data_IF_511952656037
#
_entry.id   IF_511952656037
#
_cell.length_a   1.000
_cell.length_b   1.000
_cell.length_c   1.000
_cell.angle_alpha   90.00
_cell.angle_beta   90.00
_cell.angle_gamma   90.00
#
_symmetry.space_group_name_H-M   'P 1'
#
loop_
_entity.id
_entity.type
_entity.pdbx_description
1 polymer ?
#
# COMPACT_ATOMS: atom_id res chain seq x y z
N UNK A 1 40.04 -6.88 -7.48
CA UNK A 1 40.66 -5.52 -7.10
C UNK A 1 41.76 -4.99 -7.85
N UNK A 2 41.43 -3.55 -7.75
CA UNK A 2 42.65 -2.87 -9.00
C UNK A 2 43.97 -2.95 -8.15
N UNK A 3 45.18 -2.94 -8.82
CA UNK A 3 46.13 -2.74 -7.84
C UNK A 3 46.24 -1.54 -7.23
N UNK A 4 47.24 -1.72 -5.89
CA UNK A 4 46.78 -0.59 -4.94
C UNK A 4 45.44 0.30 -4.40
N UNK A 5 44.82 -0.38 -4.78
CA UNK A 5 43.11 0.17 -3.94
C UNK A 5 42.86 -0.93 -2.61
N UNK A 6 42.69 0.03 -1.83
CA UNK A 6 41.74 -0.65 -0.73
C UNK A 6 40.49 -0.86 -0.21
N UNK A 7 39.95 -1.42 -0.01
CA UNK A 7 38.66 -1.56 0.12
C UNK A 7 38.11 -0.24 0.90
N UNK A 8 36.97 -0.19 0.76
CA UNK A 8 36.05 1.36 1.28
C UNK A 8 35.16 1.01 2.24
N UNK A 9 35.62 1.55 3.18
CA UNK A 9 34.57 1.47 4.75
C UNK A 9 34.18 2.52 5.31
N UNK A 10 33.77 3.01 6.14
CA UNK A 10 33.20 4.25 6.63
C UNK A 10 34.33 5.30 7.45
N UNK A 11 35.04 4.13 7.76
CA UNK A 11 36.96 5.08 8.26
C UNK A 11 37.58 5.15 6.84
N UNK A 12 37.57 5.28 5.91
CA UNK A 12 38.25 5.32 4.98
C UNK A 12 38.01 6.25 3.95
N UNK A 13 36.44 6.63 4.16
CA UNK A 13 35.88 7.61 2.80
C UNK A 13 36.41 8.83 2.96
N UNK A 14 36.93 10.01 1.76
CA UNK A 14 37.27 11.40 1.51
C UNK A 14 35.94 12.31 2.47
N UNK A 15 35.93 13.15 3.11
CA UNK A 15 34.88 14.01 3.33
C UNK A 15 34.43 15.00 2.46
N UNK A 16 33.11 14.59 2.20
CA UNK A 16 32.65 15.54 0.97
C UNK A 16 31.55 15.95 1.52
N UNK A 17 31.00 17.59 1.61
CA UNK A 17 30.81 18.48 2.17
C UNK A 17 29.35 18.79 0.53
N UNK A 18 28.24 19.45 1.60
CA UNK A 18 27.28 20.02 0.46
C UNK A 18 27.68 20.99 -0.62
N UNK A 19 28.40 21.60 0.07
CA UNK A 19 28.97 22.66 -0.89
C UNK A 19 30.45 22.45 -2.03
N UNK A 20 30.93 20.63 -1.88
CA UNK A 20 32.12 20.33 -2.46
C UNK A 20 31.08 20.26 -3.77
N UNK A 21 30.08 19.49 -3.37
CA UNK A 21 28.80 19.10 -4.57
C UNK A 21 28.32 20.02 -5.45
N UNK A 22 27.98 21.19 -4.66
CA UNK A 22 27.18 22.61 -5.07
C UNK A 22 28.38 22.76 -5.93
N UNK A 23 29.68 23.08 -5.84
CA UNK A 23 31.03 23.81 -6.73
C UNK A 23 31.50 22.77 -7.82
N UNK A 24 30.76 21.01 -7.52
CA UNK A 24 31.33 20.44 -8.80
C UNK A 24 30.39 20.60 -9.45
N UNK A 25 28.55 20.59 -9.17
CA UNK A 25 27.49 20.79 -10.41
C UNK A 25 27.80 21.70 -11.00
N UNK A 26 28.19 23.25 -10.09
CA UNK A 26 28.50 24.80 -10.52
C UNK A 26 29.08 24.47 -11.90
N UNK A 27 30.40 23.72 -11.85
CA UNK A 27 31.56 24.09 -12.51
C UNK A 27 31.76 22.88 -13.65
N UNK A 28 30.70 22.44 -14.16
CA UNK A 28 30.54 21.06 -14.78
C UNK A 28 29.26 21.52 -15.54
N UNK A 29 29.26 21.98 -16.88
CA UNK A 29 28.50 22.19 -17.92
C UNK A 29 28.12 20.95 -18.25
N UNK A 30 28.06 19.27 -18.08
CA UNK A 30 27.80 18.38 -18.73
C UNK A 30 26.25 17.82 -17.61
N UNK A 31 26.14 18.72 -16.19
CA UNK A 31 25.30 18.56 -15.25
C UNK A 31 24.05 19.04 -15.77
N UNK A 32 24.21 20.29 -16.57
CA UNK A 32 22.94 21.54 -17.09
C UNK A 32 22.46 21.03 -17.85
N UNK A 33 22.02 20.25 -18.78
CA UNK A 33 21.46 19.48 -19.82
C UNK A 33 19.88 19.72 -19.14
N UNK A 34 19.43 19.51 -19.85
CA UNK A 34 17.43 19.96 -19.74
C UNK A 34 17.31 18.09 -19.45
N UNK A 35 18.11 17.38 -19.65
CA UNK A 35 17.57 15.75 -19.37
C UNK A 35 17.78 15.72 -17.87
N UNK A 36 19.11 16.08 -17.52
CA UNK A 36 19.01 15.80 -15.77
C UNK A 36 18.67 16.86 -15.12
N UNK A 37 18.34 18.47 -15.61
CA UNK A 37 18.06 19.41 -14.99
C UNK A 37 17.15 19.07 -13.85
N UNK A 38 16.32 17.78 -13.77
CA UNK A 38 14.97 17.67 -12.92
C UNK A 38 14.86 16.38 -12.31
N UNK A 39 13.64 15.80 -12.29
CA UNK A 39 13.53 14.37 -11.69
C UNK A 39 14.72 13.14 -11.63
N UNK A 40 15.40 13.34 -12.93
CA UNK A 40 16.62 12.41 -13.03
C UNK A 40 17.71 12.47 -11.88
N UNK A 41 18.21 13.53 -12.09
CA UNK A 41 19.00 13.65 -11.06
C UNK A 41 18.82 13.29 -9.47
N UNK A 42 17.45 13.85 -9.30
CA UNK A 42 16.84 13.84 -7.80
C UNK A 42 15.87 11.84 -7.35
N UNK A 43 16.34 11.32 -8.36
CA UNK A 43 16.14 9.97 -8.24
C UNK A 43 17.37 9.58 -8.26
N UNK A 44 18.74 9.58 -9.10
CA UNK A 44 19.68 9.01 -8.90
C UNK A 44 20.56 9.32 -7.48
N UNK A 45 20.03 10.19 -7.37
CA UNK A 45 20.57 10.85 -5.86
C UNK A 45 19.75 10.25 -4.38
N UNK A 46 18.81 9.52 -4.79
CA UNK A 46 18.41 8.84 -3.75
C UNK A 46 18.78 8.07 -2.89
N UNK A 47 18.94 7.77 -1.46
CA UNK A 47 18.87 6.62 -0.76
C UNK A 47 19.41 5.58 -1.36
N UNK A 48 17.44 4.91 -1.20
CA UNK A 48 17.30 3.76 -2.01
C UNK A 48 17.95 3.27 -3.04
N UNK A 49 18.04 4.14 -4.22
CA UNK A 49 18.91 4.02 -5.46
C UNK A 49 20.30 3.52 -5.68
N UNK A 50 21.00 4.42 -4.40
CA UNK A 50 22.67 4.74 -4.36
C UNK A 50 22.70 3.42 -3.47
N UNK A 51 22.37 2.98 -2.23
CA UNK A 51 22.95 2.05 -1.35
C UNK A 51 22.27 0.64 -1.88
N UNK A 52 21.65 0.44 -2.98
CA UNK A 52 21.03 -1.15 -3.35
C UNK A 52 21.56 -1.25 -5.00
N UNK A 53 22.40 -0.12 -5.53
CA UNK A 53 22.71 -0.33 -7.15
C UNK A 53 24.09 -0.40 -6.61
N UNK A 54 25.02 0.36 -5.99
CA UNK A 54 26.39 0.39 -5.80
C UNK A 54 27.24 -0.62 -4.55
N UNK A 55 28.38 -1.07 -5.54
CA UNK A 55 28.97 -2.37 -4.81
C UNK A 55 30.30 -2.12 -5.15
N UNK A 56 31.25 -2.87 -4.58
CA UNK A 56 32.40 -3.70 -4.58
C UNK A 56 33.14 -1.86 -4.87
N UNK A 57 32.85 -1.13 -3.75
CA UNK A 57 33.69 0.34 -3.65
C UNK A 57 34.96 0.41 -3.32
N UNK A 58 36.27 0.91 -3.89
CA UNK A 58 37.66 1.01 -3.96
C UNK A 58 37.68 1.89 -3.72
N UNK A 59 39.66 2.30 -2.94
CA UNK A 59 40.10 3.82 -3.23
C UNK A 59 41.48 3.67 -2.95
N UNK A 60 41.76 5.00 -3.39
CA UNK A 60 43.67 4.70 -3.74
C UNK A 60 44.13 6.39 -3.74
N UNK A 61 44.82 6.49 -2.50
CA UNK A 61 45.26 7.79 -2.15
C UNK A 61 46.79 7.89 -2.75
N UNK A 62 46.81 8.85 -3.67
CA UNK A 62 48.04 9.23 -4.13
C UNK A 62 48.37 10.74 -3.95
N UNK A 63 49.48 11.61 -3.22
CA UNK A 63 49.55 12.76 -3.19
C UNK A 63 48.64 13.56 -3.14
N UNK A 64 47.46 13.37 -2.61
CA UNK A 64 46.42 14.41 -1.51
C UNK A 64 45.32 14.21 -2.67
N UNK A 65 45.59 13.33 -3.51
CA UNK A 65 44.61 12.79 -4.71
C UNK A 65 43.99 11.53 -3.86
N UNK A 66 42.70 11.51 -3.77
CA UNK A 66 41.63 10.37 -3.19
C UNK A 66 40.86 9.72 -5.06
N UNK A 67 40.97 8.66 -4.89
CA UNK A 67 40.26 8.58 -6.54
C UNK A 67 39.84 6.67 -5.74
N UNK A 68 38.34 7.24 -5.82
CA UNK A 68 37.24 6.04 -5.46
C UNK A 68 37.22 5.98 -6.95
N UNK A 69 37.00 3.88 -6.99
CA UNK A 69 36.23 3.59 -7.75
C UNK A 69 34.97 2.52 -7.62
N UNK A 70 34.06 2.07 -8.20
CA UNK A 70 32.77 1.40 -7.85
C UNK A 70 32.19 0.29 -8.96
N UNK A 71 31.57 -0.47 -8.58
CA UNK A 71 30.61 -1.37 -9.67
C UNK A 71 29.47 -1.11 -9.27
N UNK A 72 28.59 -0.42 -10.61
CA UNK A 72 27.44 -0.02 -9.85
C UNK A 72 26.39 -0.98 -11.20
N UNK A 73 25.07 -1.80 -10.27
CA UNK A 73 24.29 -2.45 -11.08
C UNK A 73 23.54 -1.50 -12.13
N UNK A 74 23.36 -1.75 -13.33
CA UNK A 74 21.68 -1.61 -14.05
C UNK A 74 20.31 -1.61 -13.40
N UNK A 75 19.61 -0.74 -13.66
CA UNK A 75 18.47 -0.28 -13.22
C UNK A 75 17.48 -1.76 -14.14
N UNK A 76 17.33 -1.31 -15.49
CA UNK A 76 16.26 -1.47 -16.00
C UNK A 76 16.64 -3.61 -16.21
N UNK A 77 18.22 -3.47 -16.08
CA UNK A 77 19.30 -4.70 -16.64
C UNK A 77 19.76 -5.55 -15.90
N UNK A 78 19.27 -5.71 -14.51
CA UNK A 78 20.32 -6.02 -13.60
C UNK A 78 21.52 -7.24 -13.23
N UNK A 79 20.75 -7.70 -14.81
CA UNK A 79 22.18 -9.14 -15.16
C UNK A 79 23.11 -8.58 -16.00
N UNK A 80 22.69 -7.78 -16.10
CA UNK A 80 23.75 -7.08 -17.12
C UNK A 80 25.15 -6.56 -16.70
N UNK A 81 26.28 -6.62 -17.57
CA UNK A 81 27.61 -5.69 -17.30
C UNK A 81 27.35 -5.29 -15.95
N UNK A 82 27.63 -4.64 -14.92
CA UNK A 82 27.88 -3.56 -14.08
C UNK A 82 28.37 -2.41 -14.54
N UNK A 83 28.49 -1.18 -14.24
CA UNK A 83 29.38 0.12 -14.96
C UNK A 83 30.13 0.87 -13.69
N UNK A 84 31.32 0.32 -14.25
CA UNK A 84 32.24 1.03 -13.52
C UNK A 84 32.28 3.05 -13.27
N UNK A 85 32.50 3.25 -12.25
CA UNK A 85 32.28 4.67 -12.06
C UNK A 85 33.82 4.78 -10.89
N UNK A 86 34.60 6.10 -11.66
CA UNK A 86 35.34 6.40 -11.29
C UNK A 86 35.23 7.99 -11.04
N UNK A 87 35.40 8.38 -9.58
CA UNK A 87 35.35 9.31 -8.84
C UNK A 87 36.65 10.24 -8.23
N UNK A 88 37.34 11.54 -8.92
CA UNK A 88 38.89 12.13 -7.88
C UNK A 88 38.59 13.35 -7.25
N UNK A 89 38.95 12.85 -5.91
CA UNK A 89 38.64 14.32 -5.17
C UNK A 89 39.87 14.63 -4.68
N UNK A 90 40.20 16.29 -4.74
CA UNK A 90 41.49 16.65 -3.92
C UNK A 90 40.75 17.08 -2.26
N UNK A 91 41.62 16.10 -1.44
CA UNK A 91 41.35 16.08 -0.10
C UNK A 91 42.14 17.44 0.50
N UNK A 92 42.84 17.78 0.06
CA UNK A 92 44.04 19.03 0.57
C UNK A 92 42.96 20.52 0.02
N UNK A 93 42.50 20.67 -1.13
CA UNK A 93 41.19 21.96 -1.56
C UNK A 93 40.16 21.46 -1.42
N UNK A 94 39.51 20.42 -0.90
CA UNK A 94 38.55 20.18 -0.87
C UNK A 94 37.75 20.37 -2.02
N UNK A 95 38.00 19.97 -3.26
CA UNK A 95 37.33 20.16 -4.45
C UNK A 95 37.15 18.58 -4.90
N UNK A 96 35.88 18.49 -5.75
CA UNK A 96 35.79 17.21 -6.11
C UNK A 96 36.49 17.57 -7.76
N UNK A 97 37.43 16.87 -8.41
CA UNK A 97 38.09 17.08 -9.58
C UNK A 97 36.92 16.65 -10.55
N UNK A 98 36.42 15.22 -10.78
CA UNK A 98 35.96 14.72 -11.45
C UNK A 98 35.26 13.57 -10.75
N UNK A 99 33.82 13.63 -11.60
CA UNK A 99 33.09 11.85 -11.84
C UNK A 99 32.70 11.43 -12.83
N UNK A 100 33.04 10.75 -13.52
CA UNK A 100 33.31 9.69 -14.41
C UNK A 100 32.89 8.45 -15.15
N UNK A 101 31.48 8.11 -15.61
CA UNK A 101 31.31 6.63 -15.77
C UNK A 101 31.80 6.02 -17.12
N UNK A 102 32.67 4.87 -17.24
CA UNK A 102 33.01 4.25 -18.47
C UNK A 102 32.25 3.41 -19.40
N UNK A 103 31.02 2.88 -18.67
CA UNK A 103 30.48 1.69 -19.25
C UNK A 103 28.75 2.39 -19.99
N UNK A 104 28.86 4.13 -19.21
CA UNK A 104 27.47 4.29 -20.37
C UNK A 104 27.05 4.99 -21.28
N UNK A 105 26.37 4.65 -22.25
CA UNK A 105 26.30 5.70 -23.49
C UNK A 105 25.71 6.86 -22.75
N UNK A 106 25.44 7.44 -22.26
CA UNK A 106 25.80 9.12 -21.34
C UNK A 106 26.99 9.45 -20.82
N UNK A 107 27.97 8.48 -20.57
CA UNK A 107 29.30 8.97 -20.16
C UNK A 107 29.64 10.17 -20.71
N UNK A 108 28.99 11.10 -21.39
CA UNK A 108 30.20 12.14 -21.72
C UNK A 108 29.17 13.41 -21.26
N UNK A 109 28.25 13.19 -20.69
CA UNK A 109 27.20 14.14 -20.52
C UNK A 109 26.31 14.06 -19.14
N UNK A 110 26.78 13.96 -18.11
CA UNK A 110 26.54 13.64 -16.77
C UNK A 110 25.51 12.72 -16.38
N UNK A 111 26.03 11.42 -17.03
CA UNK A 111 25.00 10.11 -16.59
C UNK A 111 24.71 9.81 -15.14
N UNK A 112 23.41 9.91 -15.07
CA UNK A 112 22.84 9.20 -13.80
C UNK A 112 23.33 8.37 -12.99
N UNK A 113 24.31 7.72 -13.30
CA UNK A 113 25.17 6.60 -12.95
C UNK A 113 26.75 7.61 -11.62
N UNK A 114 27.11 8.57 -12.52
CA UNK A 114 28.26 9.62 -11.50
C UNK A 114 27.31 10.27 -10.76
N UNK A 115 26.09 10.94 -11.01
CA UNK A 115 25.12 11.62 -9.73
C UNK A 115 25.40 10.52 -8.35
N UNK A 116 24.65 9.18 -8.90
CA UNK A 116 24.31 8.45 -7.47
C UNK A 116 25.37 7.96 -7.11
N UNK A 117 26.39 7.98 -7.81
CA UNK A 117 27.79 7.48 -6.98
C UNK A 117 28.33 8.89 -5.90
N UNK A 118 28.00 10.29 -6.51
CA UNK A 118 28.78 11.46 -5.96
C UNK A 118 27.63 11.67 -4.50
N UNK A 119 26.27 11.72 -5.09
CA UNK A 119 25.76 11.28 -3.72
C UNK A 119 25.42 10.41 -2.45
N UNK A 120 26.09 9.34 -3.02
CA UNK A 120 26.37 7.91 -2.10
C UNK A 120 27.07 8.03 -1.27
N UNK A 121 28.27 9.13 -2.11
CA UNK A 121 30.02 8.97 -1.15
C UNK A 121 29.88 10.45 -0.69
N UNK A 122 28.79 11.70 -0.83
CA UNK A 122 28.65 12.99 0.28
C UNK A 122 27.71 12.07 1.25
N UNK A 123 26.80 11.23 1.49
CA UNK A 123 25.77 10.86 2.23
C UNK A 123 26.72 10.33 3.07
N UNK A 124 27.49 8.88 2.76
CA UNK A 124 28.02 7.92 3.41
C UNK A 124 29.99 8.86 4.50
N UNK A 125 29.85 10.26 3.90
CA UNK A 125 30.77 11.01 4.40
C UNK A 125 30.26 11.59 5.90
N UNK A 126 29.19 12.01 5.76
CA UNK A 126 28.28 12.81 6.95
C UNK A 126 27.98 12.04 8.20
N UNK A 127 27.19 10.45 7.33
CA UNK A 127 27.09 9.34 8.68
C UNK A 127 27.97 9.29 9.41
N UNK A 128 28.26 9.54 10.64
CA UNK A 128 29.01 8.80 11.65
C UNK A 128 29.28 7.57 11.83
N UNK A 129 29.96 6.64 12.32
CA UNK A 129 29.74 5.82 13.02
C UNK A 129 29.16 5.52 13.65
N UNK A 130 28.07 4.47 12.98
CA UNK A 130 27.19 3.45 14.44
C UNK A 130 28.23 2.24 14.42
N UNK A 131 27.99 1.80 15.89
CA UNK A 131 29.12 0.97 16.57
C UNK A 131 29.69 0.00 16.42
N UNK A 132 28.82 -0.01 14.65
CA UNK A 132 29.89 -1.49 13.84
C UNK A 132 30.01 -0.30 11.76
N UNK A 133 31.66 -1.56 11.74
CA UNK A 133 32.82 -0.46 10.72
C UNK A 133 31.53 -1.24 9.68
N UNK A 134 30.83 -0.74 8.55
CA UNK A 134 30.48 -1.15 7.53
C UNK A 134 31.25 -1.40 6.48
N UNK A 135 31.47 -2.39 5.74
CA UNK A 135 32.21 -2.71 4.49
C UNK A 135 31.27 -2.70 2.91
N UNK A 136 31.84 -1.86 2.38
CA UNK A 136 31.36 -1.32 1.35
C UNK A 136 32.00 -2.12 -0.22
N UNK A 137 32.86 -2.99 0.13
CA UNK A 137 32.93 -4.16 -0.73
C UNK A 137 32.43 -5.50 -0.86
N UNK A 138 30.79 -5.08 -1.12
CA UNK A 138 30.15 -6.13 -0.89
C UNK A 138 29.23 -6.47 -2.39
N UNK A 139 29.19 -7.28 -2.92
CA UNK A 139 27.84 -6.74 -4.35
C UNK A 139 26.29 -6.66 -3.70
N UNK A 140 26.16 -5.43 -4.24
CA UNK A 140 25.13 -4.35 -4.87
C UNK A 140 23.77 -5.35 -4.86
N UNK A 141 22.87 -4.87 -3.61
CA UNK A 141 21.57 -5.43 -3.80
C UNK A 141 20.89 -5.79 -4.82
N UNK A 142 20.44 -4.40 -5.32
CA UNK A 142 19.66 -4.42 -6.44
C UNK A 142 20.86 -5.79 -7.41
N UNK A 143 21.31 -6.40 -7.45
CA UNK A 143 21.42 -7.26 -7.89
C UNK A 143 21.18 -8.99 -7.34
N UNK A 144 20.54 -8.89 -6.59
CA UNK A 144 19.62 -9.73 -5.95
C UNK A 144 18.32 -10.07 -6.32
N UNK A 145 17.58 -8.56 -6.80
CA UNK A 145 16.34 -8.63 -7.59
C UNK A 145 16.21 -10.07 -8.74
N UNK A 146 14.73 -10.66 -8.64
CA UNK A 146 14.74 -12.11 -9.01
C UNK A 146 15.60 -13.11 -8.71
N UNK A 147 16.78 -12.97 -7.57
CA UNK A 147 17.26 -14.61 -7.20
C UNK A 147 16.80 -15.06 -5.93
N UNK A 148 15.89 -13.95 -5.18
CA UNK A 148 15.45 -14.23 -3.71
C UNK A 148 14.10 -15.31 -4.61
N UNK A 149 15.00 -16.74 -4.51
CA UNK A 149 14.21 -18.05 -4.28
C UNK A 149 12.48 -16.92 -3.53
N UNK A 150 11.42 -16.78 -4.28
CA UNK A 150 9.52 -16.31 -3.26
C UNK A 150 9.45 -17.37 -1.87
N UNK A 151 10.29 -18.49 -2.26
CA UNK A 151 10.17 -19.69 -1.37
C UNK A 151 11.02 -20.74 -1.77
N UNK A 152 12.02 -21.25 -0.27
CA UNK A 152 12.62 -22.62 -0.79
C UNK A 152 11.60 -23.48 -1.25
N UNK A 153 12.06 -24.30 -2.03
CA UNK A 153 10.85 -25.30 -2.27
C UNK A 153 11.72 -26.89 -1.58
N UNK A 154 10.96 -27.39 -1.03
CA UNK A 154 10.95 -28.71 -0.45
C UNK A 154 11.55 -29.92 -0.72
N UNK A 155 11.87 -29.98 -2.61
CA UNK A 155 12.89 -30.53 -3.12
C UNK A 155 14.44 -29.93 -3.17
N UNK A 156 14.35 -28.55 -2.87
CA UNK A 156 15.97 -27.64 -2.28
C UNK A 156 16.62 -28.13 -1.13
N UNK A 157 15.32 -28.58 -0.46
CA UNK A 157 15.98 -28.65 0.90
C UNK A 157 16.13 -30.57 1.30
N UNK A 158 16.06 -31.08 0.04
CA UNK A 158 16.64 -32.42 0.16
C UNK A 158 17.62 -32.46 -0.49
N UNK A 159 19.09 -32.98 -0.32
CA UNK A 159 19.90 -33.37 -0.99
C UNK A 159 19.44 -34.80 -2.10
N UNK A 160 18.76 -35.67 -1.66
CA UNK A 160 18.12 -36.70 -2.61
C UNK A 160 16.69 -36.22 -3.67
N UNK A 161 17.57 -37.14 -4.59
CA UNK A 161 16.41 -37.03 -6.06
C UNK A 161 15.45 -37.34 -5.26
N UNK A 162 14.05 -36.73 -5.57
CA UNK A 162 12.62 -37.62 -4.61
C UNK A 162 12.45 -38.07 -6.34
N UNK A 163 11.65 -39.51 -5.97
CA UNK A 163 12.01 -40.10 -7.45
C UNK A 163 10.20 -39.75 -7.27
N UNK A 164 9.92 -39.30 -9.10
CA UNK A 164 8.87 -39.17 -9.28
C UNK A 164 8.00 -40.80 -9.35
N UNK A 165 7.08 -40.35 -8.45
CA UNK A 165 6.29 -41.05 -8.09
C UNK A 165 4.23 -40.43 -9.10
N UNK A 166 4.13 -41.36 -10.36
CA UNK A 166 2.97 -41.11 -10.20
C UNK A 166 1.70 -40.32 -9.51
N UNK A 167 1.03 -39.67 -9.58
CA UNK A 167 -0.11 -39.13 -8.89
C UNK A 167 -1.30 -40.63 -9.04
N UNK A 168 -0.81 -41.55 -8.61
CA UNK A 168 -2.04 -42.29 -8.63
C UNK A 168 -2.87 -42.47 -7.45
N UNK A 169 -4.12 -43.08 -7.51
CA UNK A 169 -4.97 -42.64 -6.40
C UNK A 169 -4.59 -44.37 -5.20
N UNK A 170 -4.17 -45.41 -5.88
CA UNK A 170 -3.37 -46.47 -5.21
C UNK A 170 -2.71 -46.01 -4.06
N UNK A 171 -1.63 -44.87 -4.47
CA UNK A 171 -0.90 -44.47 -3.15
C UNK A 171 -1.50 -43.89 -1.57
N UNK A 172 -2.78 -43.54 -1.76
CA UNK A 172 -3.57 -43.14 -0.97
C UNK A 172 -4.13 -44.27 -0.42
N UNK A 173 -5.12 -45.18 -1.02
CA UNK A 173 -5.31 -46.89 -0.47
C UNK A 173 -4.22 -47.44 0.65
N UNK A 174 -3.07 -47.22 0.07
CA UNK A 174 -2.09 -48.16 0.29
C UNK A 174 -1.84 -47.44 1.73
N UNK A 175 -1.40 -46.43 1.65
CA UNK A 175 -0.77 -45.36 2.74
C UNK A 175 -2.08 -45.41 3.78
N UNK A 176 -3.44 -45.47 3.44
CA UNK A 176 -4.48 -45.89 4.45
C UNK A 176 -4.47 -47.22 5.44
N UNK A 177 -4.27 -47.91 4.63
CA UNK A 177 -4.33 -49.63 4.58
C UNK A 177 -2.77 -49.61 6.03
N UNK A 178 -1.97 -49.25 5.42
CA UNK A 178 -0.54 -49.39 6.08
C UNK A 178 -0.78 -48.47 7.90
N UNK A 179 -1.39 -47.54 6.95
CA UNK A 179 -1.70 -46.67 8.65
C UNK A 179 -2.38 -47.52 9.79
N UNK A 180 -4.09 -48.25 9.05
CA UNK A 180 -4.25 -48.75 10.21
C UNK A 180 -3.89 -50.11 10.82
N UNK A 181 -2.83 -50.32 9.77
CA UNK A 181 -2.27 -51.78 10.30
C UNK A 181 -1.37 -51.49 11.19
N UNK A 182 -0.68 -50.10 11.16
CA UNK A 182 0.35 -49.54 12.35
C UNK A 182 -0.61 -48.41 13.72
N UNK A 183 -2.00 -48.84 13.52
CA UNK A 183 -2.75 -47.99 14.67
C UNK A 183 -2.60 -46.61 14.73
N UNK A 184 -1.87 -45.84 13.50
CA UNK A 184 -1.62 -44.30 13.83
C UNK A 184 -3.05 -43.42 14.40
N UNK A 185 -2.86 -42.72 15.23
CA UNK A 185 -4.18 -42.24 15.74
C UNK A 185 -3.62 -40.36 15.74
N UNK A 186 -2.65 -40.02 15.24
CA UNK A 186 -1.78 -38.34 14.98
C UNK A 186 -1.67 -38.26 13.34
N UNK A 187 -2.53 -38.79 12.64
CA UNK A 187 -2.60 -38.08 11.12
C UNK A 187 -3.83 -37.67 10.72
N UNK A 188 -4.37 -36.30 9.78
CA UNK A 188 -5.16 -35.55 9.46
C UNK A 188 -5.93 -36.71 8.39
N UNK A 189 -5.08 -37.40 8.13
CA UNK A 189 -5.75 -37.87 6.42
C UNK A 189 -6.74 -39.05 7.21
N UNK A 190 -6.09 -39.76 8.56
CA UNK A 190 -7.12 -40.31 9.16
C UNK A 190 -8.42 -40.47 9.56
N UNK A 191 -8.37 -38.98 10.08
CA UNK A 191 -9.79 -38.48 10.42
C UNK A 191 -10.45 -38.49 9.16
N UNK A 192 -10.72 -38.40 8.04
CA UNK A 192 -11.20 -38.34 7.08
C UNK A 192 -12.01 -39.54 6.53
N UNK A 193 -11.60 -40.25 7.47
CA UNK A 193 -12.01 -41.88 6.81
C UNK A 193 -13.19 -42.58 7.40
N UNK A 194 -14.37 -42.90 6.94
CA UNK A 194 -15.53 -43.27 7.45
C UNK A 194 -15.39 -44.09 8.78
N UNK A 195 -14.37 -44.85 9.08
CA UNK A 195 -14.37 -45.50 9.94
C UNK A 195 -13.38 -44.92 11.61
N UNK A 196 -13.01 -43.88 11.48
CA UNK A 196 -12.38 -43.23 12.34
C UNK A 196 -13.44 -42.87 13.37
N UNK A 197 -13.19 -42.71 14.94
CA UNK A 197 -14.22 -42.68 15.44
C UNK A 197 -13.04 -41.83 16.44
N UNK A 198 -13.60 -40.38 16.92
CA UNK A 198 -12.50 -39.61 17.79
C UNK A 198 -13.15 -40.20 19.17
N UNK A 199 -12.32 -40.68 19.53
CA UNK A 199 -11.95 -40.90 21.79
C UNK A 199 -12.49 -39.55 22.05
N UNK A 200 -12.63 -38.60 22.01
CA UNK A 200 -12.77 -37.02 22.55
C UNK A 200 -14.27 -36.51 22.34
N UNK A 201 -14.83 -35.71 22.98
CA UNK A 201 -15.92 -34.96 22.80
C UNK A 201 -16.52 -34.38 21.59
N UNK A 202 -15.33 -34.18 20.48
CA UNK A 202 -15.62 -34.12 19.58
C UNK A 202 -16.53 -35.15 18.38
N UNK A 203 -16.87 -36.02 19.22
CA UNK A 203 -17.33 -37.34 18.70
C UNK A 203 -18.86 -36.71 18.88
N UNK A 204 -19.46 -35.46 19.72
CA UNK A 204 -20.87 -35.40 20.18
C UNK A 204 -20.94 -33.88 18.71
N UNK A 205 -20.00 -33.42 17.82
CA UNK A 205 -20.01 -32.91 16.81
C UNK A 205 -21.09 -33.03 16.13
N UNK A 206 -21.92 -32.34 15.69
CA UNK A 206 -23.42 -32.60 14.50
C UNK A 206 -22.61 -33.42 13.35
N UNK A 207 -21.40 -33.15 12.65
CA UNK A 207 -20.65 -33.36 11.59
C UNK A 207 -20.59 -35.26 11.77
N UNK A 208 -19.51 -35.32 13.14
CA UNK A 208 -19.25 -36.55 13.40
C UNK A 208 -20.28 -37.92 13.85
N UNK A 209 -21.86 -37.04 14.44
CA UNK A 209 -22.80 -37.55 14.69
C UNK A 209 -23.62 -37.88 13.48
N UNK A 210 -24.12 -36.88 12.08
CA UNK A 210 -24.53 -36.97 11.14
C UNK A 210 -23.46 -38.30 10.51
N UNK A 211 -22.28 -38.58 10.27
CA UNK A 211 -21.50 -39.11 9.54
C UNK A 211 -21.45 -40.62 10.09
N UNK A 212 -21.61 -41.19 11.13
CA UNK A 212 -21.94 -42.09 12.36
C UNK A 212 -23.21 -42.79 12.34
N UNK A 213 -24.30 -42.20 11.66
CA UNK A 213 -25.70 -42.80 10.75
C UNK A 213 -25.38 -43.52 9.51
N UNK A 214 -26.02 -44.64 9.83
CA UNK A 214 -26.57 -45.63 8.51
C UNK A 214 -27.40 -44.33 7.85
N UNK A 215 -27.07 -44.47 7.08
CA UNK A 215 -27.94 -43.80 5.13
C UNK A 215 -29.49 -43.83 5.46
N UNK A 216 -30.09 -44.85 6.12
CA UNK A 216 -31.42 -44.88 6.19
C UNK A 216 -32.25 -44.06 7.33
N UNK A 217 -31.31 -43.68 8.48
CA UNK A 217 -31.78 -42.85 9.30
C UNK A 217 -31.67 -41.43 9.31
N UNK A 218 -30.48 -40.80 8.54
CA UNK A 218 -30.07 -39.43 7.31
C UNK A 218 -31.36 -39.11 6.93
N UNK A 219 -32.84 -39.55 6.45
CA UNK A 219 -33.23 -39.58 5.97
C UNK A 219 -34.61 -39.25 6.62
N UNK A 220 -34.72 -39.36 7.66
CA UNK A 220 -35.84 -39.29 9.26
C UNK A 220 -35.34 -38.52 10.21
N UNK A 221 -35.76 -37.34 9.64
CA UNK A 221 -34.95 -35.87 10.98
C UNK A 221 -35.75 -36.59 12.44
N UNK A 222 -37.01 -37.28 12.92
CA UNK A 222 -37.64 -37.11 14.00
C UNK A 222 -36.72 -38.39 14.79
N UNK A 223 -36.64 -39.63 14.35
CA UNK A 223 -35.83 -40.44 14.76
C UNK A 223 -34.29 -39.77 15.14
N UNK A 224 -33.43 -39.55 14.02
CA UNK A 224 -32.47 -38.60 14.42
C UNK A 224 -32.46 -38.14 15.78
N UNK A 225 -33.92 -37.30 15.80
CA UNK A 225 -33.56 -36.51 17.46
C UNK A 225 -33.87 -37.29 18.40
N UNK A 226 -34.29 -38.41 18.33
CA UNK A 226 -34.31 -39.54 19.48
C UNK A 226 -33.53 -40.28 19.99
N UNK A 227 -32.74 -40.37 18.86
CA UNK A 227 -30.94 -40.55 19.08
C UNK A 227 -30.49 -39.65 19.37
N UNK A 228 -29.81 -38.84 19.04
CA UNK A 228 -29.70 -37.86 20.00
C UNK A 228 -30.07 -37.18 21.77
N UNK A 229 -31.32 -37.58 21.87
CA UNK A 229 -31.69 -37.26 23.27
C UNK A 229 -31.47 -38.34 24.13
N UNK A 230 -31.12 -39.67 23.32
CA UNK A 230 -30.63 -40.67 24.09
C UNK A 230 -28.87 -40.63 24.12
N UNK A 231 -28.44 -40.48 23.33
CA UNK A 231 -26.68 -40.14 22.86
C UNK A 231 -26.46 -38.76 23.91
N UNK A 232 -27.38 -37.75 24.52
CA UNK A 232 -26.84 -36.11 25.16
C UNK A 232 -27.54 -36.78 26.33
N UNK A 233 -26.36 -38.14 27.50
CA UNK A 233 -26.36 -37.75 29.07
C UNK A 233 -26.15 -36.66 29.69
N UNK A 234 -26.39 -36.59 30.51
CA UNK A 234 -26.03 -35.90 31.68
C UNK A 234 -24.51 -35.33 31.49
N UNK A 235 -23.80 -36.79 31.85
CA UNK A 235 -22.19 -36.39 31.99
C UNK A 235 -21.79 -36.41 30.33
N UNK A 236 -22.02 -36.68 29.08
CA UNK A 236 -21.78 -36.36 28.12
C UNK A 236 -21.62 -34.60 27.91
N UNK A 237 -23.01 -34.08 28.83
CA UNK A 237 -22.68 -32.55 28.57
C UNK A 237 -22.04 -32.10 29.17
N UNK A 238 -21.79 -32.52 30.21
CA UNK A 238 -20.75 -31.81 31.25
C UNK A 238 -19.18 -32.28 31.06
N UNK A 239 -18.97 -32.98 30.33
CA UNK A 239 -17.90 -33.17 29.37
C UNK A 239 -17.71 -32.77 28.12
N UNK A 240 -18.80 -32.16 27.78
CA UNK A 240 -18.70 -31.31 26.33
C UNK A 240 -17.86 -29.61 27.39
N UNK A 241 -19.06 -29.18 27.97
CA UNK A 241 -18.95 -27.90 29.25
C UNK A 241 -17.77 -27.97 29.19
N UNK A 242 -16.98 -28.48 30.33
CA UNK A 242 -15.50 -28.75 30.36
C UNK A 242 -14.40 -28.47 29.33
N UNK A 243 -14.98 -29.43 28.30
CA UNK A 243 -13.65 -29.42 27.79
C UNK A 243 -14.21 -28.21 26.36
N UNK A 244 -15.40 -27.17 26.71
CA UNK A 244 -15.22 -26.00 25.79
C UNK A 244 -15.20 -24.80 26.57
N UNK A 245 -14.99 -24.86 27.84
CA UNK A 245 -15.20 -23.57 28.54
C UNK A 245 -14.16 -22.57 28.33
N UNK A 246 -12.91 -23.00 28.17
CA UNK A 246 -12.28 -21.93 27.09
C UNK A 246 -12.79 -21.05 26.17
N UNK A 247 -13.94 -21.13 25.60
CA UNK A 247 -14.45 -20.51 25.15
C UNK A 247 -13.75 -20.12 23.16
N UNK A 248 -13.94 -18.93 22.86
CA UNK A 248 -13.28 -18.69 21.44
C UNK A 248 -11.78 -19.34 21.63
N UNK A 249 -10.98 -19.57 22.09
CA UNK A 249 -9.65 -20.18 22.15
C UNK A 249 -9.55 -21.39 21.99
N UNK A 250 -10.62 -22.20 21.93
CA UNK A 250 -10.42 -23.67 21.45
C UNK A 250 -10.69 -24.25 19.96
N UNK A 251 -10.46 -24.42 19.08
CA UNK A 251 -11.04 -25.24 17.74
C UNK A 251 -12.12 -26.34 18.37
N UNK A 252 -12.48 -27.06 19.50
CA UNK A 252 -13.51 -27.81 19.87
C UNK A 252 -15.12 -26.96 20.14
N UNK A 253 -14.69 -25.63 21.01
CA UNK A 253 -15.70 -24.85 20.75
C UNK A 253 -16.17 -24.18 19.42
N UNK A 254 -15.94 -24.19 18.16
CA UNK A 254 -16.37 -24.06 16.69
C UNK A 254 -17.31 -25.29 16.47
N UNK A 255 -16.74 -26.56 16.22
CA UNK A 255 -16.93 -27.72 15.69
C UNK A 255 -18.02 -27.94 16.69
N UNK A 256 -18.03 -27.39 18.35
CA UNK A 256 -19.62 -28.13 19.00
C UNK A 256 -20.66 -27.49 18.27
N UNK A 257 -20.40 -25.81 18.24
CA UNK A 257 -21.27 -24.90 17.98
C UNK A 257 -21.35 -24.94 16.32
N UNK A 258 -21.01 -25.82 15.52
CA UNK A 258 -21.10 -25.79 13.89
C UNK A 258 -22.83 -25.89 13.65
N UNK A 259 -23.21 -25.20 12.68
CA UNK A 259 -24.62 -25.85 12.51
C UNK A 259 -25.66 -25.00 13.54
N UNK A 260 -25.43 -24.11 14.70
CA UNK A 260 -26.33 -24.00 15.54
C UNK A 260 -27.34 -22.72 15.08
N UNK A 261 -28.21 -22.70 15.37
CA UNK A 261 -28.74 -21.37 15.38
C UNK A 261 -29.32 -20.51 16.67
N UNK A 262 -28.96 -19.18 16.29
CA UNK A 262 -28.48 -18.39 17.42
C UNK A 262 -29.85 -17.58 17.38
N UNK A 263 -30.79 -16.79 18.59
CA UNK A 263 -31.91 -16.64 18.10
C UNK A 263 -32.20 -15.23 17.46
N UNK A 264 -31.10 -14.51 16.92
CA UNK A 264 -30.79 -13.43 15.81
C UNK A 264 -31.53 -14.22 14.36
N UNK A 265 -31.20 -15.21 14.67
CA UNK A 265 -30.93 -16.13 13.14
C UNK A 265 -32.79 -17.15 13.55
N UNK A 266 -33.25 -17.19 14.45
CA UNK A 266 -34.60 -18.27 14.83
C UNK A 266 -35.78 -17.93 14.31
N UNK A 267 -36.06 -16.23 13.94
CA UNK A 267 -36.76 -15.66 12.94
C UNK A 267 -36.72 -16.19 11.38
N UNK A 268 -35.63 -15.71 10.99
CA UNK A 268 -34.93 -15.90 9.78
C UNK A 268 -35.47 -17.36 9.17
N UNK A 269 -34.86 -18.37 10.16
CA UNK A 269 -35.05 -20.01 9.78
C UNK A 269 -36.19 -19.97 9.82
N UNK A 270 -37.35 -19.69 10.43
CA UNK A 270 -38.90 -19.84 10.85
C UNK A 270 -39.48 -19.22 9.35
N UNK A 271 -39.14 -18.59 8.91
CA UNK A 271 -39.73 -17.90 7.52
C UNK A 271 -38.86 -18.17 6.38
N UNK A 272 -38.12 -19.08 5.88
CA UNK A 272 -37.19 -19.21 5.61
C UNK A 272 -37.61 -20.34 4.41
N UNK A 273 -38.05 -20.30 3.26
CA UNK A 273 -38.86 -21.30 2.40
C UNK A 273 -37.93 -22.35 1.34
N UNK A 274 -36.68 -21.74 1.40
CA UNK A 274 -35.60 -21.99 0.61
C UNK A 274 -34.45 -23.68 1.14
N UNK A 275 -34.41 -24.60 0.89
CA UNK A 275 -33.86 -25.71 1.27
C UNK A 275 -32.33 -25.46 1.61
N UNK A 276 -31.57 -24.32 0.25
CA UNK A 276 -30.12 -24.43 0.07
C UNK A 276 -29.98 -22.97 -0.20
N UNK A 277 -29.73 -22.24 0.48
CA UNK A 277 -30.07 -20.83 0.59
C UNK A 277 -28.50 -20.16 1.18
N UNK A 278 -28.62 -19.24 1.23
CA UNK A 278 -27.65 -18.24 1.39
C UNK A 278 -27.51 -18.18 3.24
N UNK A 279 -28.82 -18.58 3.68
CA UNK A 279 -29.10 -18.42 5.44
C UNK A 279 -28.32 -19.82 5.75
N UNK A 280 -29.12 -20.98 5.38
CA UNK A 280 -28.19 -22.17 5.46
C UNK A 280 -26.79 -22.69 5.38
N UNK A 281 -25.98 -21.64 4.25
CA UNK A 281 -24.38 -22.00 4.17
C UNK A 281 -24.26 -20.37 5.33
N UNK A 282 -24.89 -19.75 5.78
CA UNK A 282 -24.20 -19.26 6.76
C UNK A 282 -24.36 -20.15 8.17
N UNK A 283 -25.44 -20.42 8.74
CA UNK A 283 -25.41 -21.38 9.88
C UNK A 283 -24.42 -22.74 9.56
N UNK A 284 -24.22 -22.83 8.29
CA UNK A 284 -23.24 -23.79 8.36
C UNK A 284 -21.70 -23.31 7.89
N UNK A 285 -21.77 -22.22 8.57
CA UNK A 285 -20.35 -21.68 8.48
C UNK A 285 -19.55 -20.97 6.93
N UNK A 286 -20.19 -20.90 5.76
CA UNK A 286 -19.67 -20.37 5.00
C UNK A 286 -19.64 -18.62 5.05
N UNK A 287 -18.55 -18.39 4.32
CA UNK A 287 -18.60 -17.00 3.58
C UNK A 287 -18.74 -16.81 2.84
N UNK A 288 -20.41 -15.46 2.83
CA UNK A 288 -20.90 -15.66 1.43
C UNK A 288 -20.31 -14.25 0.87
N UNK A 289 -19.47 -14.86 -0.60
CA UNK A 289 -18.82 -13.78 -1.37
C UNK A 289 -19.75 -12.64 -1.48
N UNK A 290 -18.74 -11.28 -1.29
CA UNK A 290 -19.46 -10.06 -1.29
C UNK A 290 -19.76 -9.92 -2.67
N UNK A 291 -21.04 -9.30 -2.78
CA UNK A 291 -21.81 -9.02 -4.56
C UNK A 291 -21.32 -8.16 -4.72
N UNK A 292 -21.79 -7.71 -5.69
CA UNK A 292 -21.36 -6.65 -7.00
C UNK A 292 -21.73 -5.16 -6.50
N UNK A 293 -23.05 -5.11 -5.77
CA UNK A 293 -23.37 -4.39 -4.99
C UNK A 293 -22.38 -3.57 -3.76
N UNK A 294 -21.44 -4.90 -2.96
CA UNK A 294 -21.09 -4.17 -1.92
C UNK A 294 -19.42 -3.82 -2.20
N UNK A 295 -19.26 -4.27 -3.61
CA UNK A 295 -17.90 -4.13 -4.31
C UNK A 295 -17.89 -2.57 -5.44
N UNK A 296 -18.81 -2.17 -5.24
CA UNK A 296 -19.69 -0.82 -5.57
C UNK A 296 -19.28 0.42 -5.03
N UNK A 297 -19.23 0.05 -3.32
CA UNK A 297 -19.35 0.88 -2.16
C UNK A 297 -17.40 1.52 -2.32
N UNK A 298 -16.68 0.89 -2.67
CA UNK A 298 -15.35 1.03 -2.52
C UNK A 298 -14.56 1.80 -3.83
N UNK A 299 -15.09 2.14 -4.45
CA UNK A 299 -14.62 3.26 -5.58
C UNK A 299 -15.12 5.02 -5.32
N UNK A 300 -13.92 5.39 -5.18
CA UNK A 300 -13.51 7.15 -5.38
C UNK A 300 -12.79 7.82 -6.55
N UNK A 301 -13.45 8.66 -7.42
CA UNK A 301 -13.00 9.80 -7.41
C UNK A 301 -13.38 10.84 -8.89
N UNK A 302 -14.54 10.35 -9.13
CA UNK A 302 -15.57 11.49 -10.24
C UNK A 302 -16.72 11.29 -9.82
N UNK A 303 -16.99 12.32 -9.09
CA UNK A 303 -18.43 12.03 -8.88
C UNK A 303 -18.98 13.41 -10.02
N UNK A 304 -19.96 12.13 -10.84
CA UNK A 304 -20.62 13.17 -11.66
C UNK A 304 -21.94 13.98 -10.73
N UNK A 305 -22.29 15.00 -11.16
CA UNK A 305 -23.08 15.89 -10.19
C UNK A 305 -24.48 15.25 -10.61
N UNK A 306 -25.40 14.55 -9.98
CA UNK A 306 -26.81 14.32 -10.34
C UNK A 306 -27.81 15.64 -10.68
N UNK A 307 -27.33 16.78 -10.09
CA UNK A 307 -28.14 17.85 -10.26
C UNK A 307 -27.72 18.86 -11.16
N UNK A 308 -28.75 19.50 -11.64
CA UNK A 308 -28.75 20.39 -12.52
C UNK A 308 -28.87 22.02 -12.39
N UNK A 309 -28.60 22.30 -10.76
CA UNK A 309 -28.70 23.48 -10.28
C UNK A 309 -27.45 24.36 -10.44
N UNK A 310 -27.70 25.81 -10.52
CA UNK A 310 -27.22 27.01 -11.23
C UNK A 310 -26.81 26.51 -12.89
N UNK A 311 -27.39 25.68 -13.41
CA UNK A 311 -26.69 25.76 -14.94
C UNK A 311 -27.38 27.08 -15.62
N UNK A 312 -27.22 28.31 -15.32
CA UNK A 312 -27.64 29.16 -15.95
C UNK A 312 -26.69 30.37 -15.71
N UNK A 313 -26.63 31.16 -17.04
CA UNK A 313 -25.28 32.08 -17.99
C UNK A 313 -25.26 33.51 -16.67
N UNK A 314 -23.90 33.53 -16.65
CA UNK A 314 -23.66 34.12 -15.27
C UNK A 314 -24.07 35.75 -15.74
N UNK A 315 -23.50 36.42 -17.09
CA UNK A 315 -24.17 37.44 -17.16
C UNK A 315 -25.37 37.66 -17.94
N UNK A 316 -26.28 36.55 -17.93
CA UNK A 316 -27.82 36.52 -18.12
C UNK A 316 -28.39 37.34 -16.69
N UNK A 317 -27.61 36.26 -15.35
CA UNK A 317 -28.08 36.82 -14.23
C UNK A 317 -28.25 38.58 -14.01
N UNK A 318 -26.63 38.88 -14.27
CA UNK A 318 -26.09 40.15 -13.93
C UNK A 318 -27.29 40.89 -14.78
N UNK A 319 -27.69 40.99 -16.02
CA UNK A 319 -28.48 41.66 -17.08
C UNK A 319 -30.16 41.40 -16.12
N UNK A 320 -30.21 40.98 -15.73
CA UNK A 320 -32.16 40.05 -15.43
C UNK A 320 -31.76 40.98 -14.00
N UNK A 321 -30.78 40.93 -13.23
CA UNK A 321 -30.38 41.85 -11.92
C UNK A 321 -30.91 43.63 -12.63
N UNK A 322 -30.32 43.92 -13.45
CA UNK A 322 -30.08 45.43 -13.53
C UNK A 322 -31.63 45.70 -14.07
N UNK A 323 -32.28 45.04 -14.82
CA UNK A 323 -33.97 44.94 -15.60
C UNK A 323 -34.34 45.25 -14.77
N UNK A 324 -34.44 44.12 -13.57
CA UNK A 324 -35.55 44.34 -12.71
C UNK A 324 -34.57 45.43 -11.93
N UNK A 325 -33.85 46.35 -11.64
CA UNK A 325 -33.44 47.27 -10.88
C UNK A 325 -33.98 48.57 -11.69
N UNK A 326 -34.17 48.43 -12.92
CA UNK A 326 -34.84 49.28 -13.65
C UNK A 326 -36.48 49.52 -13.98
N UNK A 327 -37.04 48.68 -13.46
CA UNK A 327 -38.04 48.60 -12.75
C UNK A 327 -38.60 47.46 -13.12
N UNK A 328 -38.08 46.71 -13.80
CA UNK A 328 -38.49 45.37 -14.52
C UNK A 328 -39.94 44.28 -13.88
N UNK A 329 -40.42 43.83 -13.79
CA UNK A 329 -41.29 42.60 -12.59
C UNK A 329 -40.12 41.32 -12.85
N UNK A 330 -40.30 40.85 -11.65
CA UNK A 330 -38.96 39.80 -11.55
C UNK A 330 -39.69 38.42 -12.51
N UNK A 331 -40.95 38.24 -12.82
CA UNK A 331 -41.39 37.30 -13.38
C UNK A 331 -40.85 37.64 -15.23
N UNK A 332 -41.35 38.41 -15.70
CA UNK A 332 -40.62 38.88 -16.97
C UNK A 332 -39.68 38.71 -17.20
N UNK A 333 -38.49 39.39 -16.61
CA UNK A 333 -36.86 39.49 -16.62
C UNK A 333 -36.57 37.76 -15.80
N UNK A 334 -36.52 36.95 -15.23
CA UNK A 334 -36.38 35.83 -15.39
C UNK A 334 -37.15 34.74 -17.01
N UNK A 335 -38.40 35.04 -17.24
CA UNK A 335 -38.55 34.91 -18.43
C UNK A 335 -37.75 35.16 -19.79
N UNK A 336 -36.99 36.34 -19.75
CA UNK A 336 -36.53 36.96 -20.81
C UNK A 336 -35.11 36.35 -20.57
N UNK A 337 -34.97 36.07 -19.52
CA UNK A 337 -33.05 36.20 -19.58
C UNK A 337 -32.54 34.86 -19.15
N UNK A 338 -33.95 33.90 -19.23
CA UNK A 338 -33.99 32.62 -18.88
C UNK A 338 -33.21 32.14 -17.07
N UNK A 339 -33.65 32.86 -16.47
CA UNK A 339 -33.10 32.61 -15.29
C UNK A 339 -33.50 32.22 -13.89
N UNK A 340 -34.06 31.13 -12.78
CA UNK A 340 -34.68 31.19 -12.04
C UNK A 340 -35.20 32.60 -10.86
N UNK A 341 -36.35 32.21 -11.00
CA UNK A 341 -36.96 33.36 -10.44
C UNK A 341 -36.36 33.30 -9.49
N UNK A 342 -36.77 32.15 -8.30
CA UNK A 342 -36.33 32.51 -6.60
C UNK A 342 -34.89 32.88 -6.62
N UNK A 343 -33.82 32.71 -7.54
CA UNK A 343 -32.39 32.61 -7.42
C UNK A 343 -32.16 34.17 -7.62
N UNK A 344 -33.22 35.26 -9.01
CA UNK A 344 -32.84 36.05 -8.73
C UNK A 344 -33.69 37.23 -8.16
N UNK A 345 -34.77 36.82 -7.52
CA UNK A 345 -35.29 37.81 -6.16
C UNK A 345 -34.42 37.21 -5.22
N UNK A 346 -33.64 36.11 -4.57
CA UNK A 346 -33.19 36.65 -3.45
C UNK A 346 -31.79 37.29 -3.65
N UNK A 347 -31.06 37.57 -4.85
CA UNK A 347 -29.75 37.97 -5.40
C UNK A 347 -30.31 40.01 -5.20
N UNK A 348 -31.47 39.86 -5.73
CA UNK A 348 -32.14 41.02 -5.82
C UNK A 348 -32.76 42.02 -4.67
N UNK A 349 -32.84 40.97 -3.79
CA UNK A 349 -33.05 41.34 -2.31
C UNK A 349 -32.06 41.54 -0.89
N UNK A 350 -30.78 41.30 -1.69
CA UNK A 350 -29.45 41.28 -0.58
C UNK A 350 -29.69 39.83 0.20
N UNK A 351 -30.52 38.84 -0.07
CA UNK A 351 -30.43 38.19 0.80
C UNK A 351 -29.63 36.88 0.82
N UNK A 352 -28.29 37.52 0.27
CA UNK A 352 -27.44 36.16 -0.03
C UNK A 352 -25.73 37.08 0.29
N UNK A 353 -25.10 36.34 1.36
CA UNK A 353 -23.88 36.90 1.91
C UNK A 353 -22.66 36.76 0.56
N UNK A 354 -22.80 35.88 0.35
CA UNK A 354 -21.95 35.54 -0.24
C UNK A 354 -22.20 35.49 -2.32
N UNK A 355 -23.44 35.15 -2.86
CA UNK A 355 -23.54 34.81 -3.93
C UNK A 355 -24.11 35.84 -4.47
N UNK A 356 -23.08 37.23 -5.27
CA UNK A 356 -23.74 38.01 -5.60
C UNK A 356 -23.43 38.30 -7.12
N UNK A 357 -24.31 38.98 -7.66
CA UNK A 357 -24.41 39.82 -9.03
C UNK A 357 -24.64 38.09 -9.77
N UNK A 358 -23.79 38.15 -10.85
CA UNK A 358 -23.72 36.51 -11.33
C UNK A 358 -22.87 35.66 -10.83
N UNK A 359 -21.99 35.52 -9.68
CA UNK A 359 -21.62 34.83 -9.13
C UNK A 359 -22.09 33.50 -8.45
N UNK A 360 -21.68 32.67 -9.35
CA UNK A 360 -21.70 30.96 -9.21
C UNK A 360 -21.63 30.19 -7.71
N UNK A 361 -22.03 29.99 -6.77
CA UNK A 361 -21.39 29.30 -5.36
C UNK A 361 -22.48 28.12 -5.23
N UNK A 362 -21.60 27.17 -4.45
CA UNK A 362 -22.50 25.73 -4.40
C UNK A 362 -21.89 25.07 -2.96
N UNK A 363 -23.36 24.76 -2.02
CA UNK A 363 -22.52 24.12 -0.82
C UNK A 363 -22.72 25.38 0.08
N UNK A 364 -22.08 24.44 1.46
CA UNK A 364 -22.13 25.60 3.05
C UNK A 364 -20.28 25.25 2.81
N UNK A 365 -19.61 24.26 2.08
CA UNK A 365 -18.33 24.36 2.61
C UNK A 365 -17.20 25.38 1.65
N UNK A 366 -16.48 26.34 1.55
CA UNK A 366 -15.54 27.26 1.30
C UNK A 366 -13.91 26.64 1.03
N UNK A 367 -13.24 27.70 0.24
CA UNK A 367 -12.04 27.23 -0.43
C UNK A 367 -11.54 28.32 0.78
N UNK A 368 -10.65 27.50 1.61
CA UNK A 368 -9.68 28.59 2.58
C UNK A 368 -8.94 29.26 2.39
N UNK A 369 -8.34 28.86 0.76
CA UNK A 369 -7.13 30.12 0.67
C UNK A 369 -7.33 30.86 -0.47
N UNK A 370 -7.21 32.42 -0.52
CA UNK A 370 -7.24 32.56 -1.84
C UNK A 370 -6.64 32.32 -3.39
N UNK A 371 -7.20 32.64 -4.34
CA UNK A 371 -6.40 31.70 -5.39
C UNK A 371 -5.03 32.61 -6.04
N UNK A 372 -4.86 33.38 -5.06
CA UNK A 372 -3.67 34.28 -4.79
C UNK A 372 -2.68 33.27 -3.92
N UNK A 373 -2.83 32.85 -2.65
CA UNK A 373 -2.18 32.01 -1.81
C UNK A 373 -2.08 30.55 -2.34
N UNK A 374 -3.47 30.03 -3.18
CA UNK A 374 -2.88 29.20 -3.73
C UNK A 374 -2.28 28.50 -5.00
N UNK A 375 -1.87 29.73 -5.61
CA UNK A 375 -0.68 30.09 -6.39
C UNK A 375 0.76 30.19 -5.90
N UNK A 376 0.74 31.21 -5.11
CA UNK A 376 1.86 30.80 -4.30
C UNK A 376 2.30 29.68 -3.68
N UNK A 377 1.27 28.99 -3.17
CA UNK A 377 1.84 27.75 -2.29
C UNK A 377 1.92 26.76 -3.78
N UNK A 378 0.98 27.07 -5.02
CA UNK A 378 1.98 25.99 -5.77
C UNK A 378 3.33 26.78 -6.88
N UNK A 379 3.68 27.68 -6.49
CA UNK A 379 5.35 28.33 -7.55
C UNK A 379 5.86 27.62 -6.05
N UNK A 380 5.71 27.71 -4.43
CA UNK A 380 6.45 27.76 -3.77
C UNK A 380 6.97 25.62 -3.77
N UNK A 381 6.16 25.17 -4.15
CA UNK A 381 6.08 23.87 -4.51
C UNK A 381 6.66 23.11 -6.14
N UNK A 382 6.77 23.88 -7.16
CA UNK A 382 7.36 23.69 -8.20
C UNK A 382 8.90 24.55 -7.86
N UNK A 383 9.48 25.70 -6.88
CA UNK A 383 10.40 26.27 -6.87
C UNK A 383 11.10 25.20 -5.67
N UNK A 384 10.63 24.43 -5.53
CA UNK A 384 11.50 23.15 -4.03
C UNK A 384 11.49 21.88 -4.87
N UNK A 385 10.39 21.83 -5.87
CA UNK A 385 10.79 20.71 -7.12
C UNK A 385 11.79 21.26 -7.77
N UNK A 386 12.01 22.44 -8.42
CA UNK A 386 13.28 22.72 -8.91
C UNK A 386 14.79 22.79 -8.40
N UNK A 387 14.79 22.72 -7.50
CA UNK A 387 15.91 22.94 -5.84
C UNK A 387 16.19 21.05 -5.27
N UNK A 388 15.28 20.01 -6.08
CA UNK A 388 15.40 18.78 -5.94
C UNK A 388 15.04 18.17 -4.47
N UNK A 389 14.08 19.45 -3.52
CA UNK A 389 13.51 18.64 -2.82
C UNK A 389 12.03 18.57 -2.80
N UNK A 390 11.30 17.58 -3.43
CA UNK A 390 10.00 17.55 -3.59
C UNK A 390 8.82 17.12 -2.65
N UNK A 391 7.82 17.74 -2.45
CA UNK A 391 6.96 17.64 -1.41
C UNK A 391 5.68 16.31 -1.50
N UNK A 392 5.71 15.25 -0.69
CA UNK A 392 4.58 14.62 -0.51
C UNK A 392 3.26 15.02 -0.20
N UNK A 393 2.32 14.11 -0.68
CA UNK A 393 0.87 14.63 -0.63
C UNK A 393 0.07 15.06 0.80
N UNK A 394 1.36 14.21 1.92
CA UNK A 394 0.80 14.56 3.04
C UNK A 394 1.80 15.31 3.78
N UNK A 395 3.03 16.39 3.33
CA UNK A 395 3.58 17.43 3.39
C UNK A 395 2.81 18.45 2.78
N UNK A 396 2.27 18.67 1.86
CA UNK A 396 1.36 19.19 1.34
C UNK A 396 -0.01 19.95 2.05
N UNK A 397 -0.27 18.80 2.64
CA UNK A 397 -1.35 18.69 3.59
C UNK A 397 -1.43 19.60 4.97
N UNK A 398 -0.16 19.43 5.61
CA UNK A 398 0.75 19.28 6.89
C UNK A 398 1.03 21.08 6.41
N UNK A 399 2.13 21.36 5.61
CA UNK A 399 1.74 23.12 5.26
C UNK A 399 0.64 23.53 4.69
N UNK A 400 -0.03 23.55 4.57
CA UNK A 400 -1.75 24.14 4.24
C UNK A 400 -2.06 24.53 5.17
N UNK A 401 -1.82 23.29 6.36
CA UNK A 401 -2.42 23.42 7.68
C UNK A 401 -1.65 24.50 8.50
N UNK A 402 -0.50 24.82 8.39
CA UNK A 402 0.59 25.62 8.83
C UNK A 402 0.36 27.04 8.49
N UNK A 403 -0.12 27.16 7.56
CA UNK A 403 -0.03 28.45 6.65
C UNK A 403 -1.22 28.87 7.01
N UNK A 404 -2.38 27.72 7.31
CA UNK A 404 -3.36 28.29 7.61
C UNK A 404 -3.54 29.54 9.00
N UNK A 405 -3.01 28.54 9.89
CA UNK A 405 -2.82 28.85 11.27
C UNK A 405 -1.85 30.16 11.43
N UNK A 406 -1.04 30.00 10.86
CA UNK A 406 0.15 31.02 10.76
C UNK A 406 -0.57 32.72 10.15
N UNK A 407 -1.41 32.52 9.31
CA UNK A 407 -1.92 33.74 8.61
C UNK A 407 -3.51 33.48 8.95
N UNK A 408 -3.60 33.36 10.37
CA UNK A 408 -4.99 33.22 11.24
C UNK A 408 -6.35 32.49 10.09
N UNK A 409 -6.07 32.21 9.52
CA UNK A 409 -7.17 31.74 8.20
C UNK A 409 -8.15 31.09 9.04
N UNK A 410 -9.81 31.42 8.90
CA UNK A 410 -10.80 29.93 9.17
C UNK A 410 -10.40 28.66 8.79
N UNK A 411 -10.22 27.93 8.88
CA UNK A 411 -10.20 26.49 8.21
C UNK A 411 -10.70 25.12 9.00
N UNK A 412 -11.42 23.90 8.31
CA UNK A 412 -11.94 23.49 8.80
C UNK A 412 -11.15 22.04 8.72
N UNK A 413 -10.03 22.69 8.90
CA UNK A 413 -8.69 21.46 9.26
C UNK A 413 -8.86 20.66 10.34
N UNK A 414 -8.40 19.58 10.52
CA UNK A 414 -7.96 18.78 11.94
C UNK A 414 -6.99 19.65 12.56
N UNK A 415 -7.31 19.98 13.51
CA UNK A 415 -6.53 20.43 15.03
C UNK A 415 -5.64 19.31 15.19
N UNK A 416 -6.55 17.95 15.79
CA UNK A 416 -5.98 16.97 16.19
C UNK A 416 -4.81 16.04 15.40
N UNK A 417 -5.05 16.19 14.20
CA UNK A 417 -4.11 15.76 13.04
C UNK A 417 -2.90 16.71 12.42
N UNK A 418 -3.26 18.04 12.22
CA UNK A 418 -2.53 18.76 11.78
C UNK A 418 -2.11 18.90 10.49
N UNK A 419 -3.72 18.66 9.92
CA UNK A 419 -3.24 18.52 8.71
C UNK A 419 -4.53 18.79 7.82
N UNK A 420 -4.97 19.18 6.47
CA UNK A 420 -5.73 19.04 5.59
C UNK A 420 -6.60 18.19 5.21
N UNK A 421 -7.98 17.98 5.04
CA UNK A 421 -8.69 16.79 4.43
C UNK A 421 -8.17 16.38 3.11
N UNK A 422 -7.99 15.17 3.06
CA UNK A 422 -7.72 14.41 1.23
C UNK A 422 -9.20 15.27 0.26
N UNK A 423 -8.50 15.06 -0.86
CA UNK A 423 -9.10 16.13 -1.72
C UNK A 423 -9.27 15.14 -2.91
#
# INVERSE_FOLDING_TARGET
MDLNFVQADNSNLPKVDALMVAFFFKNNADYYVAELKHVKTTMSGRESYGDDAIGYVQLHREHGLCTLKCKMCPEHKVRSKAYNVTMVINENESEIISCQCHDCAASAGGCKHAVAFLMWVHRRSEEPPSTSVECYWKKPTLSRVGTTLKYITVQQMSKKEVPHRPSTSALYTDFVLEAKKRKLQHCELIKYQDDFKHSNVMRYSLHCFIMDQPPKIQADVDNLVDIMKTTFNRAAISAIEEATRMQYKSSLWYEMRYGRITASKAHEVSVCHTPDGSLVATIMGAKIPDTIAMKREIMPRNYIRKTTRQNWDEQAMIKAIEAVKQGMPYKAASKQFLVPLMALKRRVKGKNVYAVGGTKMLGSIKKVFTDEQELELVQHIKDNEETMYGFTVDDVRKFAFEIAERNKIRHPFSTTSRKAGKD
#
